data_IF_414428164373
#
_entry.id   IF_414428164373
#
_cell.length_a   1.000
_cell.length_b   1.000
_cell.length_c   1.000
_cell.angle_alpha   90.00
_cell.angle_beta   90.00
_cell.angle_gamma   90.00
#
_symmetry.space_group_name_H-M   'P 1'
#
loop_
_entity.id
_entity.type
_entity.pdbx_description
1 polymer ?
#
# COMPACT_ATOMS: atom_id res chain seq x y z
N UNK A 1 20.96 38.18 -8.58
CA UNK A 1 19.43 37.90 -8.41
C UNK A 1 18.71 37.15 -9.05
N UNK A 2 19.25 36.41 -10.29
CA UNK A 2 18.57 35.13 -10.61
C UNK A 2 19.04 33.77 -9.85
N UNK A 3 20.93 34.05 -9.30
CA UNK A 3 21.03 32.59 -8.63
C UNK A 3 19.91 32.27 -7.39
N UNK A 4 19.37 33.10 -6.66
CA UNK A 4 18.38 32.77 -5.30
C UNK A 4 17.42 32.70 -5.71
N UNK A 5 16.35 32.92 -6.80
CA UNK A 5 15.40 32.35 -6.91
C UNK A 5 15.45 30.65 -7.79
N UNK A 6 16.52 30.87 -8.25
CA UNK A 6 16.67 29.25 -8.05
C UNK A 6 16.87 28.28 -7.23
N UNK A 7 17.33 28.75 -6.01
CA UNK A 7 17.35 27.93 -4.63
C UNK A 7 16.15 28.06 -4.10
N UNK A 8 15.28 28.67 -4.44
CA UNK A 8 14.11 29.31 -3.64
C UNK A 8 12.80 28.00 -4.18
N UNK A 9 12.90 28.04 -5.82
CA UNK A 9 11.82 27.43 -6.15
C UNK A 9 12.63 25.59 -6.18
N UNK A 10 13.75 25.31 -5.91
CA UNK A 10 14.26 23.93 -5.58
C UNK A 10 13.70 23.99 -4.43
N UNK A 11 13.63 24.22 -3.14
CA UNK A 11 13.68 23.91 -1.71
C UNK A 11 12.06 24.32 -1.75
N UNK A 12 10.97 25.19 -2.03
CA UNK A 12 10.09 24.90 -2.46
C UNK A 12 9.09 23.86 -3.46
N UNK A 13 9.86 23.00 -4.41
CA UNK A 13 9.29 21.81 -5.19
C UNK A 13 9.79 20.87 -4.07
N UNK A 14 11.55 20.48 -3.54
CA UNK A 14 11.48 19.74 -2.92
C UNK A 14 10.71 19.12 -1.76
N UNK A 15 9.70 20.79 -0.66
CA UNK A 15 9.45 20.77 0.35
C UNK A 15 7.39 19.96 -0.05
N UNK A 16 7.21 20.42 -1.35
CA UNK A 16 5.87 20.29 -1.90
C UNK A 16 6.20 18.61 -2.02
N UNK A 17 7.09 18.03 -2.30
CA UNK A 17 7.38 16.79 -3.37
C UNK A 17 7.17 15.56 -1.70
N UNK A 18 8.08 16.22 -1.32
CA UNK A 18 8.50 15.44 0.17
C UNK A 18 6.47 15.23 0.76
N UNK A 19 6.35 16.78 0.93
CA UNK A 19 5.04 16.84 1.79
C UNK A 19 3.98 16.04 0.95
N UNK A 20 3.81 15.75 -0.24
CA UNK A 20 3.32 14.66 -1.32
C UNK A 20 3.23 12.88 -1.15
N UNK A 21 4.69 12.87 -1.23
CA UNK A 21 5.16 11.39 -0.60
C UNK A 21 4.54 11.31 0.80
N UNK A 22 4.94 12.09 1.82
CA UNK A 22 4.18 12.06 3.11
C UNK A 22 2.90 11.27 3.33
N UNK A 23 1.84 12.31 2.49
CA UNK A 23 0.35 12.12 2.48
C UNK A 23 0.63 11.10 1.63
N UNK A 24 0.77 10.60 0.59
CA UNK A 24 0.51 8.98 0.08
C UNK A 24 1.02 7.99 0.94
N UNK A 25 2.12 8.02 1.80
CA UNK A 25 2.65 6.75 2.95
C UNK A 25 1.13 7.33 3.63
N UNK A 26 0.68 8.34 3.95
CA UNK A 26 -0.04 8.25 5.12
C UNK A 26 -1.38 7.93 5.06
N UNK A 27 -2.25 7.91 3.82
CA UNK A 27 -3.14 7.49 2.88
C UNK A 27 -3.17 6.15 2.63
N UNK A 28 -1.88 5.59 2.71
CA UNK A 28 -1.56 3.78 2.47
C UNK A 28 -1.51 3.22 4.08
N UNK A 29 -1.15 4.40 5.09
CA UNK A 29 -1.27 3.75 6.08
C UNK A 29 -2.73 3.37 6.45
N UNK A 30 -3.48 4.83 5.99
CA UNK A 30 -5.08 4.66 6.78
C UNK A 30 -5.68 3.79 5.78
N UNK A 31 -4.98 3.35 4.26
CA UNK A 31 -5.89 2.34 3.69
C UNK A 31 -5.76 0.56 4.21
N UNK A 32 -4.69 0.41 4.56
CA UNK A 32 -4.00 -0.49 5.00
C UNK A 32 -4.82 -0.79 6.51
N UNK A 33 -4.83 -0.32 7.21
CA UNK A 33 -5.91 -0.33 8.61
C UNK A 33 -7.25 0.20 8.28
N UNK A 34 -7.97 0.38 7.67
CA UNK A 34 -9.17 0.35 7.06
C UNK A 34 -9.75 -1.41 7.17
N UNK A 35 -11.09 -1.26 7.43
CA UNK A 35 -12.10 -2.48 7.19
C UNK A 35 -12.50 -2.61 6.04
N UNK A 36 -12.51 -1.45 5.32
CA UNK A 36 -13.30 -1.17 3.77
C UNK A 36 -12.63 -2.04 2.68
N UNK A 37 -11.65 -2.82 2.78
CA UNK A 37 -11.07 -3.67 1.52
C UNK A 37 -11.77 -4.62 1.26
N UNK A 38 -12.91 -5.16 2.01
CA UNK A 38 -14.39 -6.33 0.80
C UNK A 38 -15.62 -5.27 1.22
N UNK A 39 -16.66 -5.02 0.46
CA UNK A 39 -17.75 -4.04 0.73
C UNK A 39 -18.99 -4.79 0.62
N UNK A 40 -19.33 -5.52 1.56
CA UNK A 40 -20.46 -6.41 1.55
C UNK A 40 -21.84 -5.51 1.43
N UNK A 41 -22.86 -5.75 0.31
CA UNK A 41 -24.43 -4.79 0.21
C UNK A 41 -24.84 -5.53 1.43
N UNK A 42 -25.33 -3.65 1.90
CA UNK A 42 -26.50 -3.68 3.26
C UNK A 42 -27.80 -3.68 2.28
N UNK A 43 -28.50 -4.40 3.07
CA UNK A 43 -28.72 -5.66 3.96
C UNK A 43 -28.60 -6.90 3.31
N UNK A 44 -27.01 -7.66 4.08
CA UNK A 44 -26.88 -8.92 3.14
C UNK A 44 -27.89 -10.29 3.16
N UNK A 45 -28.55 -10.08 2.89
CA UNK A 45 -29.82 -11.52 3.00
C UNK A 45 -28.66 -12.56 2.97
N UNK A 46 -27.56 -12.57 2.23
CA UNK A 46 -26.88 -13.32 2.08
C UNK A 46 -25.42 -13.69 2.43
N UNK A 47 -25.20 -12.80 3.24
CA UNK A 47 -24.03 -12.80 4.11
C UNK A 47 -24.16 -12.33 5.38
N UNK A 48 -25.25 -13.20 6.12
CA UNK A 48 -25.66 -12.42 7.21
C UNK A 48 -24.27 -12.73 8.44
N UNK A 49 -24.32 -11.01 9.29
CA UNK A 49 -23.47 -10.54 10.09
C UNK A 49 -21.93 -10.11 9.80
N UNK A 50 -22.01 -9.70 8.38
CA UNK A 50 -20.52 -9.08 8.21
C UNK A 50 -20.90 -7.80 7.51
N UNK A 51 -20.16 -6.87 8.24
CA UNK A 51 -20.59 -5.77 8.12
C UNK A 51 -19.16 -4.81 7.00
N UNK A 52 -18.03 -5.21 7.10
CA UNK A 52 -16.71 -4.65 6.64
C UNK A 52 -15.95 -5.51 6.87
N UNK A 53 -14.98 -6.06 5.85
CA UNK A 53 -13.67 -6.79 6.02
C UNK A 53 -12.58 -5.97 5.58
N UNK A 54 -11.53 -5.74 6.32
CA UNK A 54 -10.27 -5.39 6.37
C UNK A 54 -8.83 -6.70 6.09
N UNK A 55 -7.67 -5.98 5.89
CA UNK A 55 -7.00 -6.65 5.84
C UNK A 55 -6.64 -7.41 7.31
N UNK A 56 -6.72 -7.03 8.00
CA UNK A 56 -6.67 -6.80 9.94
C UNK A 56 -8.06 -7.29 11.16
N UNK A 57 -8.72 -6.42 10.40
CA UNK A 57 -9.87 -6.93 11.17
C UNK A 57 -11.25 -7.27 10.33
N UNK A 58 -12.37 -8.15 10.95
CA UNK A 58 -13.27 -8.43 10.09
C UNK A 58 -14.57 -7.85 11.35
N UNK A 59 -15.02 -7.17 10.61
CA UNK A 59 -16.49 -6.64 11.45
C UNK A 59 -18.13 -6.98 11.44
N UNK A 60 -19.28 -6.88 12.70
CA UNK A 60 -20.06 -7.42 11.78
C UNK A 60 -21.23 -6.87 12.96
N UNK A 61 -22.14 -7.00 11.88
CA UNK A 61 -23.64 -6.41 12.02
C UNK A 61 -24.86 -7.16 13.43
N UNK A 62 -24.74 -6.75 14.47
CA UNK A 62 -25.36 -7.37 15.16
C UNK A 62 -25.63 -6.48 16.90
N UNK A 63 -26.45 -5.62 17.07
CA UNK A 63 -27.29 -5.48 18.19
C UNK A 63 -28.71 -6.34 18.33
N UNK A 64 -28.73 -7.24 19.32
CA UNK A 64 -30.26 -8.11 19.60
C UNK A 64 -31.03 -8.24 18.92
N UNK A 65 -31.22 -9.79 18.26
CA UNK A 65 -32.66 -10.52 17.90
C UNK A 65 -32.93 -11.64 18.43
N UNK A 66 -34.05 -12.13 18.36
CA UNK A 66 -35.08 -13.15 18.86
C UNK A 66 -34.86 -14.87 18.01
N UNK A 67 -34.40 -15.51 18.89
CA UNK A 67 -34.25 -16.58 18.29
C UNK A 67 -35.42 -17.72 17.29
N UNK A 68 -36.96 -16.94 17.70
CA UNK A 68 -38.19 -17.85 17.85
C UNK A 68 -38.91 -18.32 16.48
N UNK A 69 -38.14 -17.81 15.41
CA UNK A 69 -39.22 -18.28 13.57
C UNK A 69 -38.69 -18.90 12.67
N UNK A 70 -37.77 -19.56 13.20
CA UNK A 70 -36.46 -20.40 11.69
C UNK A 70 -36.81 -21.97 12.33
N UNK A 71 -37.41 -22.11 10.82
CA UNK A 71 -37.92 -23.35 10.71
C UNK A 71 -36.51 -24.86 11.16
N UNK A 72 -37.17 -25.85 10.81
CA UNK A 72 -36.41 -27.12 11.36
C UNK A 72 -35.50 -28.12 9.54
N UNK A 73 -35.06 -27.68 9.05
CA UNK A 73 -33.79 -28.31 8.64
C UNK A 73 -32.57 -28.71 9.12
N UNK A 74 -31.88 -29.41 8.70
CA UNK A 74 -30.46 -29.30 8.92
C UNK A 74 -29.67 -28.69 9.36
N UNK A 75 -29.86 -27.52 8.34
CA UNK A 75 -28.87 -26.65 8.41
C UNK A 75 -29.47 -25.32 8.68
N UNK A 76 -30.66 -24.89 9.16
CA UNK A 76 -30.78 -24.57 10.70
C UNK A 76 -31.27 -24.52 11.91
N UNK A 77 -30.93 -26.36 12.03
CA UNK A 77 -30.10 -26.24 13.41
C UNK A 77 -28.16 -26.21 13.18
N UNK A 78 -27.86 -26.04 12.28
CA UNK A 78 -26.28 -25.39 11.99
C UNK A 78 -26.18 -24.33 12.49
N UNK A 79 -27.14 -23.79 11.66
CA UNK A 79 -27.66 -22.08 12.03
C UNK A 79 -27.56 -21.73 13.05
N UNK A 80 -28.55 -22.87 14.20
CA UNK A 80 -28.71 -22.13 15.44
C UNK A 80 -27.80 -22.55 16.62
N UNK A 81 -27.10 -23.45 15.80
CA UNK A 81 -25.81 -24.04 17.16
C UNK A 81 -24.57 -22.93 16.65
N UNK A 82 -24.79 -22.57 15.53
CA UNK A 82 -23.55 -22.01 15.59
C UNK A 82 -23.67 -20.32 16.09
N UNK A 83 -25.03 -19.81 15.82
CA UNK A 83 -26.13 -18.49 16.66
C UNK A 83 -25.87 -18.45 17.66
N UNK A 84 -26.62 -19.70 18.59
CA UNK A 84 -26.37 -20.06 20.18
C UNK A 84 -24.94 -19.99 20.50
N UNK A 85 -23.86 -19.85 19.79
CA UNK A 85 -22.43 -19.65 20.36
C UNK A 85 -21.90 -17.99 20.21
N UNK A 86 -22.59 -17.69 19.40
CA UNK A 86 -22.43 -15.97 18.92
C UNK A 86 -23.40 -15.14 19.75
N UNK A 87 -24.06 -15.64 20.61
CA UNK A 87 -25.67 -14.76 21.12
C UNK A 87 -25.33 -14.01 22.51
N UNK A 88 -24.00 -13.76 23.23
CA UNK A 88 -23.78 -13.12 23.89
C UNK A 88 -23.33 -11.53 23.79
N UNK A 89 -23.67 -11.03 22.56
CA UNK A 89 -22.89 -9.62 21.97
C UNK A 89 -24.27 -8.70 21.36
N UNK A 90 -24.93 -8.62 22.56
CA UNK A 90 -26.00 -6.90 21.61
C UNK A 90 -26.27 -5.88 22.91
N UNK A 91 -25.39 -4.78 22.41
CA UNK A 91 -26.26 -3.53 23.00
C UNK A 91 -24.97 -2.27 21.87
N UNK A 92 -25.12 -1.88 21.27
CA UNK A 92 -24.93 -0.96 20.24
C UNK A 92 -23.21 -1.28 19.35
N UNK A 93 -22.93 -2.38 19.85
CA UNK A 93 -21.40 -2.93 19.17
C UNK A 93 -21.37 -3.62 17.85
N UNK A 94 -20.47 -2.75 17.06
CA UNK A 94 -19.98 -3.25 16.03
C UNK A 94 -18.91 -4.00 16.76
N UNK A 95 -18.95 -5.49 16.89
CA UNK A 95 -17.89 -6.37 16.92
C UNK A 95 -16.61 -6.49 15.82
N UNK A 96 -15.80 -6.34 16.13
CA UNK A 96 -14.67 -6.49 15.11
C UNK A 96 -13.25 -7.13 15.31
N UNK A 97 -13.34 -8.73 14.85
CA UNK A 97 -12.30 -10.16 15.08
C UNK A 97 -11.31 -9.62 14.67
N UNK A 98 -10.37 -10.06 15.05
CA UNK A 98 -8.80 -10.08 14.19
C UNK A 98 -8.51 -11.57 13.70
N UNK A 99 -9.45 -12.36 13.86
CA UNK A 99 -9.45 -13.94 13.59
C UNK A 99 -9.83 -13.96 12.25
N UNK A 100 -9.19 -13.25 11.03
CA UNK A 100 -9.47 -13.03 9.75
C UNK A 100 -9.32 -14.70 9.03
N UNK A 101 -8.81 -15.40 9.44
CA UNK A 101 -8.09 -16.76 8.96
C UNK A 101 -9.78 -17.61 8.73
N UNK A 102 -10.17 -17.85 10.30
CA UNK A 102 -11.33 -18.14 10.33
C UNK A 102 -12.58 -17.81 9.28
N UNK A 103 -12.13 -16.56 9.32
CA UNK A 103 -13.61 -15.58 8.38
C UNK A 103 -13.29 -16.37 6.99
N UNK A 104 -12.49 -15.68 6.22
CA UNK A 104 -11.86 -16.45 5.28
C UNK A 104 -12.26 -18.07 4.94
N UNK A 105 -11.57 -19.19 5.63
CA UNK A 105 -11.99 -20.78 5.78
C UNK A 105 -13.33 -20.74 6.06
N UNK A 106 -13.99 -20.44 6.91
CA UNK A 106 -15.78 -20.45 7.00
C UNK A 106 -15.97 -20.22 6.11
N UNK A 107 -16.25 -18.85 5.55
CA UNK A 107 -17.18 -18.14 4.64
C UNK A 107 -16.91 -18.75 3.23
N UNK A 108 -15.46 -18.84 3.11
CA UNK A 108 -15.36 -19.11 1.49
C UNK A 108 -14.60 -20.85 0.82
N UNK A 109 -14.73 -21.32 2.21
CA UNK A 109 -14.77 -22.71 1.69
C UNK A 109 -12.97 -23.60 1.45
N UNK A 110 -12.01 -22.42 1.75
CA UNK A 110 -11.08 -22.57 1.33
C UNK A 110 -9.89 -21.71 1.95
N UNK A 111 -8.59 -22.75 2.02
CA UNK A 111 -7.59 -22.24 2.89
C UNK A 111 -6.49 -20.64 1.55
N UNK A 112 -7.33 -19.41 2.18
CA UNK A 112 -6.88 -18.50 1.71
C UNK A 112 -5.62 -17.51 2.58
N UNK A 113 -5.54 -17.88 3.53
CA UNK A 113 -4.49 -17.09 4.50
C UNK A 113 -3.54 -16.96 3.86
N UNK A 114 -2.84 -17.85 3.59
CA UNK A 114 -1.38 -17.15 2.63
C UNK A 114 -1.08 -15.86 1.58
N UNK A 115 -2.61 -15.76 1.02
CA UNK A 115 -2.80 -14.75 0.24
C UNK A 115 -2.98 -13.28 0.96
N UNK A 116 -3.86 -13.72 2.02
CA UNK A 116 -4.13 -12.47 3.18
C UNK A 116 -2.56 -12.01 3.82
N UNK A 117 -1.81 -12.94 4.10
CA UNK A 117 -0.47 -12.70 4.79
C UNK A 117 0.37 -12.43 3.91
N UNK A 118 0.70 -12.43 2.58
CA UNK A 118 1.37 -12.09 1.69
C UNK A 118 1.12 -10.80 1.48
N UNK A 119 -0.19 -10.34 0.97
CA UNK A 119 -0.90 -9.24 0.84
C UNK A 119 -0.36 -8.00 2.37
N UNK A 120 -0.93 -8.61 3.69
CA UNK A 120 0.04 -7.85 4.33
C UNK A 120 1.00 -7.91 4.51
N UNK A 121 2.16 -8.35 4.51
CA UNK A 121 3.44 -8.51 4.26
C UNK A 121 3.67 -7.43 3.11
N UNK A 122 3.58 -7.76 2.10
CA UNK A 122 3.65 -6.52 1.29
C UNK A 122 2.83 -5.41 1.24
N UNK A 123 2.04 -5.01 1.86
CA UNK A 123 1.81 -3.91 2.20
C UNK A 123 2.71 -3.23 3.43
N UNK A 124 2.95 -3.49 4.02
CA UNK A 124 3.64 -3.58 5.46
C UNK A 124 5.06 -2.99 4.52
N UNK A 125 5.86 -3.85 3.89
CA UNK A 125 6.68 -3.36 2.87
C UNK A 125 7.12 -2.41 2.20
N UNK A 126 5.32 -2.73 1.65
CA UNK A 126 5.85 -0.87 0.95
C UNK A 126 5.99 0.42 1.83
N UNK A 127 5.43 0.16 2.81
CA UNK A 127 5.49 1.31 4.18
C UNK A 127 7.00 1.72 4.77
N UNK A 128 6.72 0.56 4.73
CA UNK A 128 8.47 0.72 5.33
C UNK A 128 9.76 1.27 4.41
N UNK A 129 9.89 0.53 3.22
CA UNK A 129 10.54 0.90 1.98
C UNK A 129 10.32 1.82 1.73
N UNK A 130 9.10 2.97 1.67
CA UNK A 130 8.44 4.40 1.53
C UNK A 130 9.07 5.46 2.38
N UNK A 131 8.97 5.27 2.97
CA UNK A 131 10.02 5.71 4.83
C UNK A 131 11.33 6.01 3.86
N UNK A 132 11.64 4.61 4.22
CA UNK A 132 13.29 4.64 3.71
C UNK A 132 13.73 5.31 2.51
N UNK A 133 13.17 5.27 1.44
CA UNK A 133 13.19 6.39 0.65
C UNK A 133 13.02 8.00 0.97
N UNK A 134 11.94 8.50 1.51
CA UNK A 134 11.59 9.58 1.98
C UNK A 134 12.78 9.77 2.82
N UNK A 135 13.23 8.90 4.25
CA UNK A 135 14.40 9.41 4.63
C UNK A 135 15.45 9.72 3.74
N UNK A 136 15.62 8.80 2.93
CA UNK A 136 17.43 9.04 1.90
C UNK A 136 17.03 10.11 1.49
N UNK A 137 15.80 10.50 0.76
CA UNK A 137 16.07 12.00 0.01
C UNK A 137 15.87 12.97 1.03
N UNK A 138 15.42 13.11 2.04
CA UNK A 138 15.16 14.18 2.78
C UNK A 138 16.82 14.38 3.42
N UNK A 139 17.44 13.66 3.84
CA UNK A 139 18.87 13.41 4.18
C UNK A 139 20.31 13.64 2.88
N UNK A 140 19.67 13.56 2.00
CA UNK A 140 20.59 13.77 0.60
C UNK A 140 20.28 15.20 0.05
N UNK A 141 18.97 15.46 0.24
CA UNK A 141 18.73 17.15 -0.04
C UNK A 141 19.64 17.86 0.88
N UNK A 142 18.97 17.74 2.38
CA UNK A 142 20.11 18.87 3.34
C UNK A 142 21.43 18.49 3.06
N UNK A 143 22.06 17.80 3.06
CA UNK A 143 23.63 17.46 2.51
C UNK A 143 23.81 18.14 1.49
N UNK A 144 23.21 18.21 0.44
CA UNK A 144 23.28 18.58 -1.18
C UNK A 144 22.86 19.67 -1.00
N UNK A 145 22.16 20.47 -0.51
CA UNK A 145 21.67 22.15 -0.35
C UNK A 145 21.98 22.89 -1.44
N UNK A 146 23.52 23.13 -0.61
CA UNK A 146 24.64 24.32 -1.45
C UNK A 146 25.30 23.44 -2.85
N UNK A 147 25.04 22.20 -3.12
CA UNK A 147 25.43 21.30 -4.63
C UNK A 147 24.31 21.60 -5.55
N UNK A 148 24.59 22.09 -6.89
CA UNK A 148 23.96 22.13 -8.07
C UNK A 148 23.69 20.54 -8.64
N UNK A 149 23.24 20.04 -7.57
CA UNK A 149 22.75 18.43 -7.55
C UNK A 149 21.56 18.22 -7.55
N UNK A 150 20.93 17.07 -8.05
CA UNK A 150 20.18 16.46 -7.59
C UNK A 150 19.88 15.93 -6.31
N UNK A 151 18.59 15.73 -5.66
CA UNK A 151 17.99 15.35 -4.50
C UNK A 151 18.22 13.94 -4.43
N UNK A 152 17.59 13.39 -5.47
CA UNK A 152 17.58 11.68 -5.68
C UNK A 152 19.70 10.84 -5.15
N UNK A 153 19.19 9.92 -4.81
CA UNK A 153 20.39 8.95 -4.59
C UNK A 153 20.42 7.11 -4.73
N UNK A 154 20.90 7.10 -5.30
CA UNK A 154 20.96 5.42 -5.66
C UNK A 154 20.13 4.59 -4.38
N UNK A 155 20.27 4.78 -3.33
CA UNK A 155 19.27 4.44 -2.30
C UNK A 155 18.00 5.03 -1.88
N UNK A 156 17.86 5.99 -2.55
CA UNK A 156 16.23 6.23 -2.55
C UNK A 156 15.62 5.08 -3.92
N UNK A 157 16.38 5.65 -5.06
CA UNK A 157 15.88 4.95 -6.09
C UNK A 157 15.50 3.24 -5.91
N UNK A 158 16.56 2.74 -5.34
CA UNK A 158 16.53 1.36 -4.50
C UNK A 158 15.27 0.90 -3.57
N UNK A 159 15.40 1.51 -3.11
CA UNK A 159 13.93 1.87 -1.55
C UNK A 159 12.72 2.22 -2.47
N UNK A 160 12.94 2.61 -3.40
CA UNK A 160 11.70 3.15 -4.05
C UNK A 160 10.94 1.99 -4.93
N UNK A 161 12.04 1.16 -5.64
CA UNK A 161 11.98 0.26 -6.34
C UNK A 161 11.54 -1.12 -5.35
N UNK A 162 12.14 -1.26 -4.40
CA UNK A 162 11.58 -2.08 -3.39
C UNK A 162 9.91 -1.75 -3.16
N UNK A 163 9.64 -0.86 -2.93
CA UNK A 163 8.66 -0.64 -2.66
C UNK A 163 7.36 -0.31 -3.61
N UNK A 164 8.07 0.08 -4.74
CA UNK A 164 6.73 0.02 -6.21
C UNK A 164 6.63 -1.90 -6.29
N UNK A 165 7.71 -2.82 -6.13
CA UNK A 165 7.96 -3.77 -5.89
C UNK A 165 6.60 -4.94 -5.07
N UNK A 166 6.71 -4.39 -3.48
CA UNK A 166 5.94 -4.63 -2.61
C UNK A 166 4.54 -4.16 -2.88
N UNK A 167 4.17 -3.32 -3.19
CA UNK A 167 2.99 -2.42 -3.38
C UNK A 167 2.38 -2.98 -4.94
N UNK A 168 2.86 -3.42 -6.22
CA UNK A 168 2.58 -4.27 -6.89
C UNK A 168 2.29 -5.71 -6.00
N UNK A 169 2.58 -6.69 -5.60
CA UNK A 169 2.21 -7.70 -5.02
C UNK A 169 1.17 -7.57 -4.24
N UNK A 170 0.96 -6.48 -3.40
CA UNK A 170 0.14 -6.61 -2.38
C UNK A 170 -1.34 -6.14 -3.09
N UNK A 171 -1.25 -5.48 -4.33
CA UNK A 171 -2.25 -5.26 -4.96
C UNK A 171 -2.74 -6.32 -5.87
N UNK A 172 -1.94 -7.53 -6.68
CA UNK A 172 -1.76 -8.46 -7.72
C UNK A 172 -2.87 -9.35 -6.13
N UNK A 173 -1.82 -9.89 -5.31
CA UNK A 173 -2.03 -11.05 -4.15
C UNK A 173 -3.54 -10.95 -3.79
N UNK A 174 -4.37 -9.50 -3.14
CA UNK A 174 -5.65 -8.71 -2.87
C UNK A 174 -6.64 -9.30 -4.29
N UNK A 175 -6.21 -8.77 -5.22
CA UNK A 175 -7.07 -9.28 -6.38
C UNK A 175 -7.48 -10.44 -6.42
N UNK A 176 -5.87 -11.56 -6.57
CA UNK A 176 -6.19 -12.73 -6.43
C UNK A 176 -6.60 -14.00 -5.58
N UNK A 177 -7.04 -13.16 -4.03
CA UNK A 177 -7.41 -13.94 -3.04
C UNK A 177 -9.25 -13.48 -2.95
N UNK A 178 -9.70 -11.55 -4.07
CA UNK A 178 -10.49 -11.90 -4.33
C UNK A 178 -11.51 -12.64 -5.80
N UNK A 179 -10.27 -13.21 -6.76
CA UNK A 179 -10.88 -13.63 -7.25
C UNK A 179 -11.08 -14.96 -6.79
N UNK A 180 -10.24 -15.57 -6.28
CA UNK A 180 -10.60 -17.08 -5.79
C UNK A 180 -11.44 -17.18 -5.01
N UNK A 181 -12.42 -15.95 -3.94
CA UNK A 181 -13.01 -16.00 -3.19
C UNK A 181 -14.46 -15.79 -3.91
N UNK A 182 -14.55 -15.54 -4.99
CA UNK A 182 -15.41 -15.54 -6.23
C UNK A 182 -15.60 -16.03 -6.82
N UNK A 183 -14.90 -17.39 -7.16
CA UNK A 183 -15.05 -18.87 -7.71
C UNK A 183 -15.06 -19.62 -6.60
N UNK A 184 -14.71 -19.81 -5.78
CA UNK A 184 -14.93 -20.58 -4.76
C UNK A 184 -16.10 -20.40 -3.71
N UNK A 185 -16.99 -19.51 -3.63
CA UNK A 185 -17.95 -18.81 -3.18
C UNK A 185 -19.58 -20.34 -3.48
N UNK A 186 -19.49 -20.60 -2.32
CA UNK A 186 -20.62 -21.61 -2.03
C UNK A 186 -21.92 -20.78 -3.31
N UNK A 187 -22.51 -21.86 -3.70
CA UNK A 187 -24.16 -21.21 -4.37
C UNK A 187 -24.73 -20.95 -3.69
N UNK A 188 -25.20 -21.17 -2.57
CA UNK A 188 -26.04 -20.55 -1.58
C UNK A 188 -26.06 -18.91 -1.19
N UNK A 189 -24.83 -18.65 -1.60
CA UNK A 189 -24.03 -17.33 -1.43
C UNK A 189 -24.59 -16.31 -2.80
N UNK A 190 -25.53 -15.50 -2.44
CA UNK A 190 -26.15 -14.89 -3.75
C UNK A 190 -24.76 -14.12 -4.34
N UNK A 191 -24.45 -14.20 -5.91
CA UNK A 191 -23.48 -13.77 -6.65
C UNK A 191 -23.68 -12.24 -6.58
N UNK A 192 -24.31 -11.64 -6.17
CA UNK A 192 -24.58 -10.28 -5.57
C UNK A 192 -24.25 -9.49 -4.08
N UNK A 193 -24.08 -10.57 -3.76
CA UNK A 193 -24.28 -10.06 -1.91
C UNK A 193 -23.17 -9.25 -1.69
N UNK A 194 -22.16 -8.76 -2.74
CA UNK A 194 -21.23 -7.63 -2.56
C UNK A 194 -21.79 -6.37 -3.14
N UNK A 195 -21.58 -5.20 -2.56
CA UNK A 195 -21.41 -3.82 -3.44
C UNK A 195 -20.16 -3.70 -4.30
N UNK A 196 -19.14 -4.14 -4.09
CA UNK A 196 -17.84 -4.09 -4.20
C UNK A 196 -17.23 -4.98 -3.86
N UNK A 197 -16.10 -6.00 -4.53
CA UNK A 197 -15.49 -7.20 -3.72
C UNK A 197 -14.19 -6.33 -3.74
N UNK A 198 -13.76 -5.38 -4.48
CA UNK A 198 -12.99 -4.10 -4.21
C UNK A 198 -13.31 -2.79 -3.79
N UNK A 199 -13.30 -2.72 -2.30
CA UNK A 199 -13.46 -2.11 -1.25
C UNK A 199 -13.20 -0.57 -1.46
N UNK A 200 -13.49 0.19 -0.49
CA UNK A 200 -12.62 1.60 -0.83
C UNK A 200 -11.45 1.77 -0.22
N UNK A 201 -11.05 0.71 0.84
CA UNK A 201 -9.64 0.54 1.37
C UNK A 201 -8.49 0.07 0.31
N UNK A 202 -9.31 -0.87 -0.81
CA UNK A 202 -8.07 -1.41 -1.80
C UNK A 202 -7.69 -0.15 -3.12
N UNK A 203 -9.07 0.59 -3.31
CA UNK A 203 -9.16 1.39 -4.26
C UNK A 203 -7.79 2.64 -4.18
N UNK A 204 -7.92 3.36 -2.46
CA UNK A 204 -7.31 4.02 -1.96
C UNK A 204 -5.68 3.65 -2.10
N UNK A 205 -5.56 1.80 -1.86
CA UNK A 205 -4.47 1.37 -1.43
C UNK A 205 -4.07 1.84 -3.15
N UNK A 206 -4.46 1.25 -4.00
CA UNK A 206 -3.90 1.16 -5.25
C UNK A 206 -3.85 2.56 -5.90
N UNK A 207 -4.59 3.95 -5.67
CA UNK A 207 -4.41 5.11 -5.28
C UNK A 207 -3.07 5.53 -5.17
N UNK A 208 -2.85 5.19 -3.89
CA UNK A 208 -1.48 5.15 -3.14
C UNK A 208 -0.02 4.89 -4.16
N UNK A 209 -0.28 3.75 -4.59
CA UNK A 209 1.02 2.80 -4.96
C UNK A 209 0.64 3.75 -6.42
N UNK A 210 -0.19 4.17 -7.28
CA UNK A 210 0.03 4.60 -8.50
C UNK A 210 0.73 5.92 -7.85
N UNK A 211 0.17 6.64 -7.10
CA UNK A 211 0.62 8.23 -6.56
C UNK A 211 2.43 8.16 -6.62
N UNK A 212 2.65 6.96 -5.81
CA UNK A 212 4.07 6.67 -5.72
C UNK A 212 5.13 6.08 -6.56
N UNK A 213 4.26 5.33 -7.54
CA UNK A 213 4.83 5.04 -9.16
C UNK A 213 5.60 6.36 -10.02
N UNK A 214 4.41 7.23 -9.83
CA UNK A 214 4.23 8.59 -10.44
C UNK A 214 5.94 9.14 -9.78
N UNK A 215 5.64 9.48 -8.25
CA UNK A 215 6.82 9.42 -7.64
C UNK A 215 7.92 9.00 -7.72
N UNK A 216 8.31 8.08 -7.80
CA UNK A 216 9.66 7.19 -8.17
C UNK A 216 10.29 7.03 -9.39
N UNK A 217 9.23 7.33 -10.71
CA UNK A 217 9.54 7.66 -11.79
C UNK A 217 10.54 9.31 -11.64
N UNK A 218 10.36 10.30 -10.91
CA UNK A 218 10.60 11.35 -10.98
C UNK A 218 11.71 11.53 -10.25
N UNK A 219 11.98 9.92 -9.09
CA UNK A 219 13.38 10.23 -8.42
C UNK A 219 13.98 9.33 -9.44
N UNK A 220 14.15 8.46 -10.21
CA UNK A 220 14.88 7.77 -11.30
C UNK A 220 15.41 8.92 -11.89
N UNK A 221 14.38 9.67 -12.99
CA UNK A 221 15.05 10.46 -13.38
C UNK A 221 15.55 11.63 -13.00
N UNK A 222 15.59 12.43 -12.04
CA UNK A 222 16.07 12.94 -10.90
C UNK A 222 17.92 12.40 -11.08
N UNK A 223 17.99 10.99 -10.28
CA UNK A 223 18.84 10.49 -10.37
C UNK A 223 19.70 10.21 -11.31
N UNK A 224 19.56 9.58 -12.60
CA UNK A 224 19.74 9.61 -13.98
C UNK A 224 20.31 10.75 -14.13
N UNK A 225 19.51 12.11 -14.18
CA UNK A 225 20.70 13.28 -14.31
C UNK A 225 20.93 13.81 -13.68
N UNK A 226 21.28 13.52 -12.49
CA UNK A 226 21.98 13.99 -11.77
C UNK A 226 23.20 12.89 -11.78
N UNK A 227 23.30 11.72 -12.30
CA UNK A 227 24.29 10.66 -12.33
C UNK A 227 24.89 11.10 -13.56
N UNK A 228 24.42 11.74 -14.52
CA UNK A 228 25.34 11.75 -15.69
C UNK A 228 25.89 12.81 -15.71
N UNK A 229 25.28 14.02 -15.04
CA UNK A 229 26.17 15.17 -14.61
C UNK A 229 27.53 14.85 -13.98
N UNK A 230 27.17 14.01 -13.31
CA UNK A 230 28.46 13.77 -12.05
C UNK A 230 29.52 13.01 -13.28
N UNK A 231 29.09 12.07 -13.96
CA UNK A 231 30.14 11.68 -14.51
C UNK A 231 30.92 12.48 -15.47
N UNK A 232 30.04 13.41 -16.63
CA UNK A 232 30.53 14.32 -17.15
C UNK A 232 31.39 15.28 -16.41
N UNK A 233 31.37 15.60 -15.34
CA UNK A 233 32.00 16.43 -14.48
C UNK A 233 33.55 15.19 -14.36
N UNK A 234 33.66 14.51 -14.02
CA UNK A 234 34.87 13.45 -13.87
C UNK A 234 35.15 13.51 -15.39
N UNK A 235 35.14 12.90 -16.24
CA UNK A 235 35.23 12.95 -17.63
C UNK A 235 36.16 14.07 -17.76
N UNK A 236 35.53 15.23 -17.67
CA UNK A 236 36.23 16.65 -18.03
C UNK A 236 37.62 17.06 -17.01
N UNK A 237 37.37 16.62 -15.55
CA UNK A 237 38.36 16.53 -14.82
C UNK A 237 39.59 15.58 -15.25
N UNK A 238 39.47 14.59 -15.45
CA UNK A 238 40.29 13.71 -16.01
C UNK A 238 41.28 13.80 -17.01
N UNK A 239 40.19 14.22 -18.40
CA UNK A 239 41.00 14.98 -19.42
C UNK A 239 41.73 16.23 -19.28
N UNK A 240 41.32 17.48 -18.31
CA UNK A 240 41.99 18.29 -17.52
C UNK A 240 43.66 17.41 -17.08
N UNK A 241 43.25 16.66 -16.27
CA UNK A 241 44.97 16.16 -15.57
C UNK A 241 45.41 15.70 -16.60
N UNK A 242 45.15 15.09 -17.72
CA UNK A 242 45.93 14.27 -18.31
C UNK A 242 46.66 15.62 -19.54
N UNK A 243 45.80 16.85 -19.49
CA UNK A 243 46.20 18.37 -20.88
C UNK A 243 47.18 18.71 -19.29
N UNK A 244 47.12 18.99 -18.27
CA UNK A 244 48.66 18.90 -17.25
C UNK A 244 49.89 18.47 -17.12
N UNK A 245 49.19 17.11 -17.45
CA UNK A 245 50.71 16.32 -17.56
C UNK A 245 51.23 16.01 -18.76
N UNK A 246 50.33 16.31 -19.74
CA UNK A 246 51.09 16.53 -20.82
C UNK A 246 52.24 17.94 -21.38
N UNK A 247 51.64 18.81 -21.10
CA UNK A 247 52.02 20.06 -20.66
C UNK A 247 53.37 19.72 -19.66
N UNK A 248 52.87 19.19 -18.85
CA UNK A 248 54.55 19.14 -17.49
C UNK A 248 55.41 18.85 -18.20
N UNK A 249 55.06 17.73 -18.91
CA UNK A 249 56.27 16.45 -19.98
C UNK A 249 56.93 17.33 -21.04
N UNK A 250 56.20 18.20 -21.30
CA UNK A 250 56.92 18.81 -22.42
C UNK A 250 57.52 20.50 -22.24
N UNK A 251 57.60 20.78 -21.15
CA UNK A 251 58.67 21.51 -20.56
C UNK A 251 59.75 21.21 -20.51
N UNK A 252 61.31 20.93 -21.27
CA UNK A 252 62.78 20.79 -20.83
C UNK A 252 63.34 21.35 -19.61
#
# INVERSE_FOLDING_TARGET
MRRDWWKFYRVAFFVRFSAWRALTLAFAVVSLCSEQWLEPKRPARALPGISRAGLWRVCYHFSNIDARRLDRSSITRWWREMETSFRGLGRDSRQCSTEIGEFYGDVFGGNHMSLVELTRACAVGFIFYGAMELVCEVFYFIRRRRAKAGFASTSAAVYGGFAEIACIIACVSYAVLVARVRADMPSYIAKDAFVDYLGWGYWMWLTCACAHSLSWTFVIVDWDSASKARAARRSHRAFRAQEEEALAASVP
#
